data_IF_236744426973
#
_entry.id   IF_236744426973
#
_cell.length_a   1.000
_cell.length_b   1.000
_cell.length_c   1.000
_cell.angle_alpha   90.00
_cell.angle_beta   90.00
_cell.angle_gamma   90.00
#
_symmetry.space_group_name_H-M   'P 1'
#
loop_
_entity.id
_entity.type
_entity.pdbx_description
1 polymer ?
#
# COMPACT_ATOMS: atom_id res chain seq x y z
N UNK A 1 4.75 -16.61 35.64
CA UNK A 1 4.19 -15.48 35.18
C UNK A 1 4.50 -15.32 33.64
N UNK A 2 3.19 -15.92 32.72
CA UNK A 2 3.70 -15.97 31.21
C UNK A 2 3.52 -14.19 31.09
N UNK A 3 4.55 -13.90 30.38
CA UNK A 3 5.22 -12.41 30.27
C UNK A 3 4.87 -12.35 28.56
N UNK A 4 3.15 -12.29 28.33
CA UNK A 4 2.59 -11.54 27.48
C UNK A 4 2.72 -10.42 26.97
N UNK A 5 4.10 -10.55 26.52
CA UNK A 5 4.45 -9.08 25.44
C UNK A 5 3.21 -8.88 24.53
N UNK A 6 2.47 -7.63 24.70
CA UNK A 6 1.88 -7.51 23.18
C UNK A 6 2.18 -7.57 22.35
N UNK A 7 1.84 -8.41 21.53
CA UNK A 7 2.49 -8.10 19.47
C UNK A 7 2.37 -6.78 19.25
N UNK A 8 3.50 -6.32 18.65
CA UNK A 8 3.54 -4.97 18.79
C UNK A 8 2.56 -4.22 17.33
N UNK A 9 1.99 -3.52 17.24
CA UNK A 9 0.99 -2.76 17.16
C UNK A 9 1.03 -3.27 15.39
N UNK A 10 0.59 -4.30 14.72
CA UNK A 10 1.06 -4.59 12.91
C UNK A 10 -0.19 -3.26 12.33
N UNK A 11 0.93 -2.45 11.95
CA UNK A 11 0.05 -1.30 11.08
C UNK A 11 0.15 -1.72 9.98
N UNK A 12 -1.56 -2.15 9.52
CA UNK A 12 -2.04 -2.46 8.21
C UNK A 12 -1.04 -2.27 7.27
N UNK A 13 -0.89 -3.30 6.11
CA UNK A 13 0.40 -3.37 5.11
C UNK A 13 -0.18 -2.39 3.89
N UNK A 14 -1.37 -2.24 3.73
CA UNK A 14 -1.67 -1.30 2.97
C UNK A 14 -1.57 0.39 2.97
N UNK A 15 -1.68 1.09 4.74
CA UNK A 15 -0.80 2.45 5.15
C UNK A 15 -0.03 2.78 4.18
N UNK A 16 1.12 2.06 3.71
CA UNK A 16 2.56 2.75 2.98
C UNK A 16 1.46 3.09 1.21
N UNK A 17 0.97 1.94 0.28
CA UNK A 17 0.74 2.95 -0.47
C UNK A 17 -0.54 3.46 -0.48
N UNK A 18 -1.19 3.57 0.52
CA UNK A 18 -2.51 4.52 0.33
C UNK A 18 -1.99 5.95 0.55
N UNK A 19 -0.81 5.93 1.67
CA UNK A 19 -0.19 7.49 1.48
C UNK A 19 0.52 7.22 0.39
N UNK A 20 1.19 6.47 -0.77
CA UNK A 20 1.72 6.81 -1.94
C UNK A 20 0.77 7.52 -2.98
N UNK A 21 -0.64 6.47 -2.88
CA UNK A 21 -1.33 6.87 -3.89
C UNK A 21 -2.29 8.28 -3.70
N UNK A 22 -2.41 8.82 -2.60
CA UNK A 22 -2.75 10.26 -2.25
C UNK A 22 -2.05 10.75 -2.46
N UNK A 23 -0.95 10.92 -2.26
CA UNK A 23 0.35 11.89 -2.97
C UNK A 23 0.52 12.18 -4.44
N UNK A 24 0.30 10.75 -4.79
CA UNK A 24 -0.19 10.93 -5.97
C UNK A 24 -0.93 11.26 -7.15
N UNK A 25 -1.76 10.71 -6.20
CA UNK A 25 -3.34 11.62 -7.06
C UNK A 25 -3.17 13.33 -6.83
N UNK A 26 -3.15 13.95 -5.68
CA UNK A 26 -2.24 14.90 -4.92
C UNK A 26 -1.45 15.89 -6.52
N UNK A 27 -0.48 15.20 -6.83
CA UNK A 27 0.55 15.79 -7.83
C UNK A 27 -0.30 15.20 -8.64
N UNK A 28 -0.93 14.63 -9.32
CA UNK A 28 -1.37 14.58 -10.35
C UNK A 28 -2.70 15.87 -10.68
N UNK A 29 -3.41 16.15 -9.79
CA UNK A 29 -4.23 17.40 -9.51
C UNK A 29 -3.07 18.55 -9.67
N UNK A 30 -1.82 18.60 -9.29
CA UNK A 30 -1.15 20.07 -9.45
C UNK A 30 -0.71 19.64 -10.89
N UNK A 31 -0.49 18.90 -11.38
CA UNK A 31 0.24 18.57 -13.09
C UNK A 31 -0.71 18.56 -13.85
N UNK A 32 -1.92 18.79 -13.52
CA UNK A 32 -3.10 18.77 -14.63
C UNK A 32 -4.42 19.77 -14.37
N UNK A 33 -4.66 19.64 -13.28
CA UNK A 33 -5.83 20.27 -12.84
C UNK A 33 -5.81 21.71 -12.05
N UNK A 34 -4.74 22.33 -11.76
CA UNK A 34 -4.40 23.37 -11.37
C UNK A 34 -4.05 24.61 -12.16
N UNK A 35 -4.51 25.93 -11.93
CA UNK A 35 -4.22 27.04 -12.34
C UNK A 35 -3.50 28.08 -11.73
N UNK A 36 -2.75 27.27 -10.99
CA UNK A 36 -2.15 28.39 -10.36
C UNK A 36 -0.51 28.88 -10.66
N UNK A 37 -0.26 30.10 -11.12
CA UNK A 37 1.05 30.37 -12.02
C UNK A 37 2.57 29.86 -11.34
N UNK A 38 2.55 29.66 -9.75
CA UNK A 38 3.84 29.18 -9.06
C UNK A 38 3.56 27.25 -9.54
N UNK A 39 2.31 26.64 -9.67
CA UNK A 39 2.31 25.51 -9.97
C UNK A 39 2.89 25.41 -11.47
N UNK A 40 2.48 26.16 -12.14
CA UNK A 40 2.74 25.53 -13.82
C UNK A 40 4.22 25.52 -14.07
N UNK A 41 4.91 26.07 -12.95
CA UNK A 41 6.40 26.23 -13.39
C UNK A 41 7.30 25.18 -12.87
N UNK A 42 6.63 24.03 -11.46
CA UNK A 42 6.64 22.30 -11.10
C UNK A 42 5.22 21.54 -11.78
N UNK A 43 4.73 21.49 -13.07
CA UNK A 43 4.11 21.17 -13.57
C UNK A 43 4.74 19.84 -13.98
N UNK A 44 5.89 20.11 -14.34
CA UNK A 44 6.83 18.53 -14.95
C UNK A 44 6.45 17.53 -13.74
N UNK A 45 7.29 18.41 -12.81
CA UNK A 45 7.53 17.60 -11.74
C UNK A 45 6.50 16.62 -11.19
N UNK A 46 5.32 17.57 -11.08
CA UNK A 46 3.97 16.94 -10.71
C UNK A 46 3.66 15.86 -11.76
N UNK A 47 3.59 15.55 -12.70
CA UNK A 47 2.78 14.95 -13.77
C UNK A 47 3.88 13.72 -13.48
N UNK A 48 5.45 13.99 -13.54
CA UNK A 48 6.58 12.82 -13.12
C UNK A 48 6.11 12.07 -11.67
N UNK A 49 6.20 13.08 -10.53
CA UNK A 49 5.76 12.10 -9.13
C UNK A 49 4.63 11.68 -9.61
N UNK A 50 3.66 12.42 -10.03
CA UNK A 50 2.36 11.63 -10.11
C UNK A 50 2.55 10.02 -10.73
N UNK A 51 2.85 10.22 -11.79
CA UNK A 51 3.29 8.49 -12.46
C UNK A 51 3.86 7.87 -11.40
N UNK A 52 5.01 7.93 -11.29
CA UNK A 52 6.17 7.17 -9.89
C UNK A 52 5.30 6.75 -9.22
N UNK A 53 4.77 7.75 -8.42
CA UNK A 53 4.09 7.92 -7.15
C UNK A 53 2.81 6.49 -7.28
N UNK A 54 1.96 6.61 -8.42
CA UNK A 54 0.52 5.82 -8.11
C UNK A 54 1.53 4.56 -9.07
N UNK A 55 2.11 4.51 -9.69
CA UNK A 55 2.48 3.35 -10.34
C UNK A 55 3.41 2.35 -8.74
N UNK A 56 3.80 3.05 -8.52
CA UNK A 56 4.38 2.49 -7.18
C UNK A 56 3.14 2.21 -6.17
N UNK A 57 2.53 3.01 -5.68
CA UNK A 57 0.87 2.57 -5.04
C UNK A 57 0.65 0.87 -5.52
N UNK A 58 0.47 1.17 -6.79
CA UNK A 58 0.08 -0.04 -7.44
C UNK A 58 0.53 -1.53 -7.49
N UNK A 59 2.24 -1.26 -7.50
CA UNK A 59 3.31 -2.01 -7.28
C UNK A 59 3.05 -3.00 -5.99
N UNK A 60 2.92 -1.83 -4.87
CA UNK A 60 3.36 -2.20 -3.78
C UNK A 60 1.37 -3.24 -3.17
N UNK A 61 0.79 -2.44 -3.45
CA UNK A 61 -0.58 -3.16 -3.10
C UNK A 61 -0.83 -4.96 -3.97
N UNK A 62 -0.44 -4.52 -5.46
CA UNK A 62 -0.37 -5.56 -6.43
C UNK A 62 0.49 -7.36 -5.37
N UNK A 63 1.78 -6.80 -4.82
CA UNK A 63 2.97 -7.37 -3.94
C UNK A 63 2.54 -7.77 -2.72
N UNK A 64 2.00 -7.09 -1.92
CA UNK A 64 1.04 -7.13 -0.55
C UNK A 64 0.17 -8.31 -1.05
N UNK A 65 -1.01 -7.55 -1.78
CA UNK A 65 -1.86 -8.71 -2.08
C UNK A 65 -1.43 -10.15 -2.60
N UNK A 66 -0.76 -10.31 -2.94
CA UNK A 66 0.08 -11.50 -3.72
C UNK A 66 0.77 -12.32 -2.46
N UNK A 67 0.86 -11.83 -1.80
CA UNK A 67 1.40 -12.07 0.07
C UNK A 67 0.43 -12.92 1.18
N UNK A 68 -0.29 -12.08 0.83
CA UNK A 68 -1.48 -12.25 1.73
C UNK A 68 -2.47 -13.50 1.26
N UNK A 69 -2.37 -13.51 -0.17
CA UNK A 69 -2.78 -14.91 -0.37
C UNK A 69 -1.89 -16.16 -0.62
N UNK A 70 -0.54 -15.90 -0.96
CA UNK A 70 0.20 -16.85 -0.35
C UNK A 70 0.21 -17.77 1.15
N UNK A 71 0.37 -16.56 2.05
CA UNK A 71 -0.01 -16.95 3.60
C UNK A 71 -1.36 -17.32 3.54
N UNK A 72 -2.19 -17.32 3.64
CA UNK A 72 -3.67 -17.61 3.31
C UNK A 72 -3.80 -19.31 2.67
N UNK A 73 -2.92 -19.13 1.77
CA UNK A 73 -2.91 -20.82 0.94
C UNK A 73 -1.85 -21.73 1.67
N UNK A 74 -0.89 -21.20 2.37
CA UNK A 74 -0.31 -22.28 3.43
C UNK A 74 -0.69 -22.23 4.60
N UNK A 75 -1.56 -21.19 5.52
CA UNK A 75 -2.64 -21.97 7.00
C UNK A 75 -3.40 -22.56 6.34
N UNK A 76 -4.27 -22.59 5.24
CA UNK A 76 -4.92 -23.41 4.84
C UNK A 76 -4.73 -25.13 4.79
N UNK A 77 -3.96 -24.64 4.23
CA UNK A 77 -2.87 -26.25 3.77
C UNK A 77 -2.24 -26.77 5.83
N UNK A 78 -1.84 -25.60 6.43
CA UNK A 78 -1.45 -26.89 7.28
C UNK A 78 -2.73 -26.88 8.62
N UNK A 79 -3.82 -27.07 8.37
CA UNK A 79 -4.49 -27.22 9.54
C UNK A 79 -4.89 -28.84 9.65
N UNK A 80 -4.21 -28.98 10.97
CA UNK A 80 -4.78 -30.41 11.53
C UNK A 80 -6.05 -30.67 11.29
N UNK A 81 -6.42 -31.94 9.94
CA UNK A 81 -7.61 -32.31 10.06
C UNK A 81 -8.84 -32.53 11.24
N UNK A 82 -9.98 -32.99 11.29
CA UNK A 82 -10.61 -32.80 12.86
C UNK A 82 -10.57 -34.20 13.40
N UNK A 83 -10.13 -34.00 14.67
CA UNK A 83 -9.72 -35.01 15.51
C UNK A 83 -10.68 -36.35 15.13
N UNK A 84 -10.06 -37.26 15.09
CA UNK A 84 -10.75 -38.95 14.81
C UNK A 84 -11.25 -38.95 16.52
N UNK A 85 -12.77 -38.54 15.87
CA UNK A 85 -13.87 -39.16 16.84
C UNK A 85 -13.71 -40.72 16.82
#
# INVERSE_FOLDING_TARGET
MSDRRPAPPQISPYVFPAILAGFGLWCAYDGWLTADPEMLEHQLFNRIAAGVLLLWAVLDVVRTRRREKAEAETASKNEPGPPAS
#
